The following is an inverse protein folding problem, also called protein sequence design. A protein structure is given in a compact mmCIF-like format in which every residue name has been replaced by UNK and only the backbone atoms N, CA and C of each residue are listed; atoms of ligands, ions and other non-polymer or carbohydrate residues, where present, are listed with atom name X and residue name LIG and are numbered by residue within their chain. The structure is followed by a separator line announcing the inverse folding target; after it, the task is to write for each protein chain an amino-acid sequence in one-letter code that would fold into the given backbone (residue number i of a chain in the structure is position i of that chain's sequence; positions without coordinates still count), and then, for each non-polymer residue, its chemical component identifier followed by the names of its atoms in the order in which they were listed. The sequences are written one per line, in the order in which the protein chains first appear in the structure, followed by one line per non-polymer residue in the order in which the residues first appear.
data_IF_114721650561
#
_entry.id   IF_114721650561
#
_cell.length_a   1.000
_cell.length_b   1.000
_cell.length_c   1.000
_cell.angle_alpha   90.00
_cell.angle_beta   90.00
_cell.angle_gamma   90.00
#
_symmetry.space_group_name_H-M   'P 1'
#
loop_
_entity.id
_entity.type
_entity.pdbx_description
1 polymer ?
#
# COMPACT_ATOMS: atom_id res chain seq x y z
N UNK A 1 -3.32 -53.69 45.34
CA UNK A 1 -2.90 -55.16 46.64
C UNK A 1 -2.11 -55.72 46.04
N UNK A 2 -0.89 -55.59 46.86
CA UNK A 2 0.34 -56.78 46.53
C UNK A 2 1.67 -55.44 45.81
N UNK A 3 2.88 -55.07 46.07
CA UNK A 3 3.74 -55.74 47.81
C UNK A 3 4.55 -54.63 47.76
N UNK A 4 4.96 -54.26 49.35
CA UNK A 4 6.40 -53.71 49.58
C UNK A 4 7.59 -54.43 49.08
N UNK A 5 8.79 -53.45 49.23
CA UNK A 5 9.89 -53.62 49.51
C UNK A 5 10.86 -51.80 49.64
N UNK A 6 11.28 -51.82 51.24
CA UNK A 6 11.74 -50.97 51.35
C UNK A 6 13.36 -50.76 51.15
N UNK A 7 14.32 -49.62 51.33
CA UNK A 7 15.33 -49.09 52.32
C UNK A 7 15.66 -48.04 52.48
N UNK A 8 15.86 -47.81 53.89
CA UNK A 8 15.97 -46.27 54.30
C UNK A 8 17.54 -45.22 54.06
N UNK A 9 16.93 -43.79 54.30
CA UNK A 9 18.07 -43.15 53.74
C UNK A 9 18.94 -42.58 54.72
N UNK A 10 20.34 -42.06 53.89
CA UNK A 10 21.37 -41.85 54.60
C UNK A 10 21.11 -40.26 54.44
N UNK A 11 21.23 -39.72 55.57
CA UNK A 11 21.31 -37.85 55.89
C UNK A 11 22.09 -37.50 55.39
N UNK A 12 22.14 -36.29 54.45
CA UNK A 12 23.73 -35.37 54.49
C UNK A 12 23.14 -34.39 54.78
N UNK A 13 23.63 -33.77 55.96
CA UNK A 13 23.30 -32.00 56.11
C UNK A 13 24.37 -31.35 55.57
N UNK A 14 23.65 -30.32 54.75
CA UNK A 14 24.45 -29.20 53.76
C UNK A 14 23.82 -28.35 54.79
N UNK A 15 24.81 -27.46 55.15
CA UNK A 15 24.76 -25.96 56.36
C UNK A 15 24.40 -25.31 54.96
N UNK A 16 23.77 -24.36 54.83
CA UNK A 16 22.81 -22.98 54.22
C UNK A 16 23.46 -21.64 54.78
N UNK A 17 24.30 -21.19 54.32
CA UNK A 17 25.01 -20.03 54.17
C UNK A 17 23.84 -19.19 53.28
N UNK A 18 23.55 -18.55 53.90
CA UNK A 18 22.66 -17.50 53.48
C UNK A 18 23.41 -16.06 52.89
N UNK A 19 23.49 -16.19 51.94
CA UNK A 19 24.14 -14.88 51.11
C UNK A 19 22.89 -14.28 50.36
N UNK A 20 22.92 -13.17 51.66
CA UNK A 20 21.51 -12.19 50.82
C UNK A 20 21.96 -10.98 49.27
N UNK A 21 21.56 -11.82 48.47
CA UNK A 21 21.97 -11.63 46.86
C UNK A 21 20.33 -9.97 47.42
N UNK A 22 21.21 -8.93 47.37
CA UNK A 22 20.42 -7.91 47.14
C UNK A 22 19.75 -7.69 45.87
N UNK A 23 19.00 -7.94 45.35
CA UNK A 23 17.51 -8.09 44.16
C UNK A 23 17.94 -6.27 43.90
N UNK A 24 18.86 -5.61 43.08
CA UNK A 24 18.39 -4.68 42.11
C UNK A 24 17.50 -4.96 41.46
N UNK A 25 16.37 -4.17 41.89
CA UNK A 25 14.80 -4.19 40.92
C UNK A 25 15.43 -2.83 40.28
N UNK A 26 15.83 -3.11 38.89
CA UNK A 26 15.85 -2.26 37.33
C UNK A 26 14.50 -1.98 37.86
N UNK A 27 14.23 -0.09 38.64
CA UNK A 27 13.36 0.11 38.04
C UNK A 27 13.13 0.06 35.85
N UNK A 28 12.81 -0.22 35.75
CA UNK A 28 12.72 -0.80 34.04
C UNK A 28 11.53 0.44 33.91
N UNK A 29 11.48 1.77 34.93
CA UNK A 29 10.69 3.07 34.78
C UNK A 29 11.22 3.21 32.83
N UNK A 30 9.77 2.62 31.73
CA UNK A 30 10.38 3.54 30.84
C UNK A 30 10.26 4.89 30.64
N UNK A 31 11.41 5.38 30.86
CA UNK A 31 12.45 6.57 30.63
C UNK A 31 11.49 7.06 29.49
N UNK A 32 10.64 8.14 29.45
CA UNK A 32 9.98 8.69 28.45
C UNK A 32 10.83 9.21 27.34
N UNK A 33 10.45 8.99 25.97
CA UNK A 33 11.68 9.27 25.24
C UNK A 33 12.07 10.50 25.02
N UNK A 34 13.07 11.15 24.69
CA UNK A 34 13.60 12.31 24.10
C UNK A 34 12.77 12.91 22.79
N UNK A 35 12.09 14.22 23.20
CA UNK A 35 11.69 14.38 22.30
C UNK A 35 13.00 15.77 21.67
N UNK A 36 12.96 15.68 20.25
CA UNK A 36 13.84 17.12 19.69
C UNK A 36 12.76 17.65 18.63
N UNK A 37 12.97 18.97 18.65
CA UNK A 37 12.13 19.81 18.25
C UNK A 37 13.24 20.27 16.79
N UNK A 38 12.63 20.35 15.57
CA UNK A 38 12.68 20.96 14.31
C UNK A 38 11.67 21.76 13.47
N UNK A 39 12.35 23.40 13.38
CA UNK A 39 11.76 24.52 12.77
C UNK A 39 12.63 25.06 12.11
N UNK A 40 12.20 25.16 10.84
CA UNK A 40 12.63 25.51 9.09
C UNK A 40 13.05 27.66 9.34
N UNK A 41 12.43 27.64 10.76
CA UNK A 41 12.46 29.14 10.74
C UNK A 41 12.90 30.02 11.72
N UNK A 42 12.45 29.36 13.12
CA UNK A 42 13.42 29.64 14.44
C UNK A 42 14.27 28.82 15.08
N UNK A 43 14.54 27.58 14.06
CA UNK A 43 15.63 26.43 14.39
C UNK A 43 16.72 26.88 14.08
N UNK A 44 18.06 26.56 14.83
CA UNK A 44 19.11 26.58 14.91
C UNK A 44 20.13 25.71 14.76
N UNK A 45 20.87 25.45 13.88
CA UNK A 45 21.70 24.26 13.81
C UNK A 45 23.15 23.65 15.03
N UNK A 46 23.35 24.53 15.72
CA UNK A 46 23.76 24.91 16.95
C UNK A 46 23.42 24.54 18.40
N UNK A 47 21.85 24.63 17.86
CA UNK A 47 21.03 23.94 19.07
C UNK A 47 21.07 22.63 18.98
N UNK A 48 20.56 22.35 20.74
CA UNK A 48 20.65 20.79 20.89
C UNK A 48 18.68 20.08 20.67
N UNK A 49 18.05 20.81 20.21
CA UNK A 49 16.81 20.74 19.83
C UNK A 49 16.03 20.31 20.67
N UNK A 50 16.62 19.48 22.44
CA UNK A 50 15.52 18.70 23.17
C UNK A 50 14.46 19.48 23.59
N UNK A 51 14.28 21.35 23.49
CA UNK A 51 13.04 22.12 23.58
C UNK A 51 12.34 22.49 22.69
N UNK A 52 11.55 22.94 22.41
CA UNK A 52 10.62 23.84 21.13
C UNK A 52 11.01 25.09 21.04
N UNK A 53 11.77 25.76 22.33
CA UNK A 53 12.16 27.00 22.30
C UNK A 53 13.70 27.04 21.31
N UNK A 54 14.73 25.91 21.17
CA UNK A 54 15.65 25.81 21.12
C UNK A 54 15.74 24.55 19.65
N UNK A 55 14.84 24.83 19.13
CA UNK A 55 14.88 23.73 17.72
C UNK A 55 15.85 23.58 17.08
N UNK A 56 16.18 22.49 16.48
CA UNK A 56 17.00 22.26 15.10
C UNK A 56 16.37 22.54 13.94
N UNK A 57 17.49 23.21 13.01
CA UNK A 57 16.80 23.83 11.93
C UNK A 57 16.60 22.98 10.24
N UNK A 58 17.45 22.39 10.30
CA UNK A 58 17.72 21.26 9.15
C UNK A 58 17.57 19.89 9.28
N UNK A 59 17.39 18.76 8.33
CA UNK A 59 17.36 17.43 8.60
C UNK A 59 18.55 16.95 8.47
N UNK A 60 20.01 17.28 7.94
CA UNK A 60 20.95 17.70 8.04
C UNK A 60 21.37 17.07 9.65
N UNK A 61 20.76 17.91 10.36
CA UNK A 61 21.16 17.90 11.96
C UNK A 61 20.35 16.59 12.89
N UNK A 62 19.20 16.95 12.39
CA UNK A 62 17.94 15.32 13.02
C UNK A 62 19.37 14.33 11.69
N UNK A 63 19.63 13.91 11.14
CA UNK A 63 20.17 12.94 10.49
C UNK A 63 21.36 12.30 11.38
N UNK A 64 22.05 13.61 12.13
CA UNK A 64 23.25 13.45 12.71
C UNK A 64 22.94 13.26 14.37
N UNK A 65 21.44 12.24 14.66
CA UNK A 65 20.88 12.72 15.76
C UNK A 65 21.05 10.68 15.83
N UNK A 66 21.81 10.32 17.24
CA UNK A 66 21.65 9.25 17.86
C UNK A 66 20.01 8.66 18.55
N UNK A 67 19.39 8.50 17.87
CA UNK A 67 17.73 8.65 18.50
C UNK A 67 18.03 7.22 19.23
N UNK A 68 17.61 6.85 20.25
CA UNK A 68 17.44 5.37 21.45
C UNK A 68 16.05 5.30 21.07
N UNK A 69 15.34 3.76 21.60
CA UNK A 69 13.89 3.44 21.89
C UNK A 69 12.94 4.52 22.06
N UNK A 70 11.86 4.69 21.50
CA UNK A 70 11.05 6.03 22.23
C UNK A 70 11.19 7.18 22.01
N UNK A 71 11.88 7.39 21.51
CA UNK A 71 12.36 9.42 21.17
C UNK A 71 11.58 9.67 20.05
N UNK A 72 11.52 10.74 19.85
CA UNK A 72 10.82 11.46 19.20
C UNK A 72 11.80 12.64 18.32
N UNK A 73 11.33 12.79 16.78
CA UNK A 73 11.38 14.08 16.11
C UNK A 73 10.12 14.37 15.92
N UNK A 74 10.25 16.04 16.10
CA UNK A 74 8.99 16.34 16.38
C UNK A 74 9.67 18.04 14.50
N UNK A 75 8.68 17.79 13.75
CA UNK A 75 9.14 18.81 12.68
C UNK A 75 7.63 19.60 12.81
N UNK A 76 7.99 20.89 12.83
CA UNK A 76 7.04 22.15 12.75
C UNK A 76 5.63 22.26 11.98
N UNK A 77 4.91 22.38 12.07
CA UNK A 77 3.87 22.48 10.78
C UNK A 77 3.90 23.66 9.83
N UNK A 78 3.96 24.20 9.14
CA UNK A 78 3.97 24.72 7.99
C UNK A 78 5.06 24.47 7.75
N UNK A 79 6.16 23.93 7.60
CA UNK A 79 8.03 24.33 7.40
C UNK A 79 7.69 23.21 6.41
N UNK A 80 8.82 23.90 5.33
CA UNK A 80 9.27 22.94 4.13
C UNK A 80 10.91 22.85 4.49
N UNK A 81 11.37 21.46 4.48
CA UNK A 81 12.81 21.03 4.72
C UNK A 81 13.22 20.64 3.55
N UNK A 82 14.01 20.86 2.70
CA UNK A 82 15.30 20.28 1.83
C UNK A 82 16.08 19.41 2.00
N UNK A 83 16.06 18.30 1.04
CA UNK A 83 16.83 17.05 1.59
C UNK A 83 16.08 16.04 2.04
N UNK A 84 16.80 14.59 2.03
CA UNK A 84 16.41 13.43 2.75
C UNK A 84 16.46 13.54 4.44
N UNK A 85 15.20 12.69 4.88
CA UNK A 85 14.90 12.87 6.31
C UNK A 85 15.71 11.39 6.35
N UNK A 86 16.74 10.63 6.90
CA UNK A 86 17.12 9.15 7.22
C UNK A 86 17.64 8.97 8.26
N UNK A 87 16.40 8.10 8.65
CA UNK A 87 15.85 7.35 9.82
C UNK A 87 16.65 6.03 9.99
N UNK A 88 17.75 6.08 10.29
CA UNK A 88 18.74 4.82 10.60
C UNK A 88 18.52 4.12 12.23
N UNK A 89 18.07 4.72 13.30
CA UNK A 89 18.08 4.23 14.29
C UNK A 89 16.83 3.45 14.66
N UNK A 90 16.47 2.07 15.48
CA UNK A 90 15.59 1.16 15.76
C UNK A 90 15.13 1.42 17.16
N UNK A 91 14.14 1.35 17.02
CA UNK A 91 13.18 1.42 18.21
C UNK A 91 12.45 -0.23 19.01
N UNK A 92 11.84 -0.60 19.48
CA UNK A 92 11.57 -1.56 19.98
C UNK A 92 9.55 -1.35 19.69
N UNK A 93 9.40 -2.71 19.62
CA UNK A 93 7.59 -3.38 19.59
C UNK A 93 6.87 -1.84 20.93
N UNK A 94 7.63 -1.93 22.14
CA UNK A 94 7.25 -1.16 23.25
C UNK A 94 7.32 0.73 23.44
N UNK A 95 8.25 0.64 22.22
CA UNK A 95 9.26 1.87 22.22
C UNK A 95 9.71 2.72 21.31
N UNK A 96 8.44 2.62 19.87
CA UNK A 96 9.08 2.86 18.77
C UNK A 96 9.81 4.17 18.45
N UNK A 97 10.89 4.34 17.42
CA UNK A 97 10.98 6.05 17.00
C UNK A 97 9.72 6.64 16.64
N UNK A 98 9.59 7.40 16.56
CA UNK A 98 8.13 8.62 15.79
C UNK A 98 9.27 9.66 15.45
N UNK A 99 8.40 9.76 14.41
CA UNK A 99 8.54 11.05 13.39
C UNK A 99 7.23 11.67 13.03
N UNK A 100 7.18 13.01 13.78
CA UNK A 100 5.81 13.23 13.79
C UNK A 100 5.79 14.86 13.52
N UNK A 101 5.14 15.42 13.77
CA UNK A 101 4.70 16.75 13.73
C UNK A 101 4.00 17.70 14.95
N UNK A 102 4.38 19.10 15.26
CA UNK A 102 4.40 20.39 16.00
C UNK A 102 3.69 20.93 15.73
N UNK A 103 2.89 21.62 16.58
CA UNK A 103 2.54 23.39 16.26
C UNK A 103 1.13 23.14 15.66
N UNK A 104 0.85 24.69 14.76
CA UNK A 104 -0.74 24.41 14.29
C UNK A 104 -0.14 24.62 12.41
N UNK A 105 -1.03 24.06 11.68
CA UNK A 105 -1.06 24.34 10.20
C UNK A 105 -1.03 22.65 9.40
N UNK A 106 -0.71 23.36 8.11
CA UNK A 106 0.01 21.63 7.27
C UNK A 106 0.94 20.88 7.86
N UNK A 107 0.80 19.76 7.60
CA UNK A 107 1.91 18.54 7.82
C UNK A 107 3.30 19.29 7.12
N UNK A 108 4.15 19.55 8.20
CA UNK A 108 5.81 19.62 7.71
C UNK A 108 5.92 19.01 6.42
N UNK A 109 6.15 19.31 5.02
CA UNK A 109 6.80 18.81 4.24
C UNK A 109 8.80 18.80 4.14
N UNK A 110 8.93 17.42 3.88
CA UNK A 110 10.42 16.73 3.22
C UNK A 110 10.35 17.31 1.70
N UNK A 111 10.63 17.93 1.44
CA UNK A 111 11.06 17.84 -0.33
C UNK A 111 12.55 17.89 -0.97
N UNK A 112 12.32 16.77 -2.19
CA UNK A 112 13.64 15.82 -2.78
C UNK A 112 13.93 17.16 -4.24
N UNK A 113 14.46 17.31 -4.44
CA UNK A 113 15.27 17.89 -6.19
C UNK A 113 16.28 16.87 -6.62
N UNK A 114 16.90 16.09 -6.19
CA UNK A 114 17.28 15.18 -6.96
C UNK A 114 16.91 13.59 -6.81
N UNK A 115 17.32 12.59 -7.68
CA UNK A 115 17.26 11.25 -7.49
C UNK A 115 17.56 10.88 -6.62
N UNK A 116 16.46 10.24 -5.74
CA UNK A 116 16.66 10.04 -4.53
C UNK A 116 15.34 9.75 -3.10
N UNK A 117 15.42 9.33 -1.96
CA UNK A 117 14.48 8.60 -1.12
C UNK A 117 13.69 9.78 -0.34
N UNK A 118 12.83 10.37 -0.38
CA UNK A 118 12.01 11.51 0.78
C UNK A 118 12.85 11.42 1.85
N UNK A 119 12.24 9.98 2.15
CA UNK A 119 12.32 9.51 3.59
C UNK A 119 12.67 7.83 3.76
N UNK A 120 13.99 8.08 4.09
CA UNK A 120 14.60 6.33 4.27
C UNK A 120 14.55 5.99 5.90
N UNK A 121 13.80 4.78 5.41
CA UNK A 121 13.40 4.46 6.88
C UNK A 121 14.16 2.69 6.60
N UNK A 122 15.52 3.01 7.06
CA UNK A 122 16.39 1.66 6.82
C UNK A 122 16.40 1.33 8.86
N UNK A 123 16.17 2.00 9.86
CA UNK A 123 15.78 1.45 10.83
C UNK A 123 14.21 0.73 11.78
N UNK A 124 14.25 0.03 12.36
CA UNK A 124 12.91 -0.84 12.50
C UNK A 124 11.87 -0.55 13.43
N UNK A 125 10.97 -0.58 13.77
CA UNK A 125 9.85 0.18 14.90
C UNK A 125 9.90 1.90 14.71
N UNK A 126 9.77 2.10 13.88
CA UNK A 126 10.03 3.41 13.10
C UNK A 126 8.15 3.96 12.75
N UNK A 127 7.73 5.14 13.32
CA UNK A 127 6.70 5.18 12.83
C UNK A 127 6.63 7.21 12.27
N UNK A 128 6.71 6.78 11.04
CA UNK A 128 6.38 8.41 10.65
C UNK A 128 4.47 8.69 10.29
N UNK A 129 4.27 9.82 10.86
CA UNK A 129 2.98 10.32 11.10
C UNK A 129 2.91 11.47 11.02
N UNK A 130 2.13 11.95 9.64
CA UNK A 130 1.82 13.46 9.70
C UNK A 130 2.80 13.96 9.28
N UNK A 131 3.39 13.83 7.60
CA UNK A 131 4.54 14.10 7.21
C UNK A 131 3.96 14.49 5.57
N UNK A 132 4.34 15.19 4.85
CA UNK A 132 4.11 15.55 3.18
C UNK A 132 5.22 15.38 2.50
N UNK A 133 5.60 15.14 1.62
CA UNK A 133 6.86 14.24 0.40
C UNK A 133 6.53 14.91 -0.20
N UNK A 134 7.49 15.59 -1.07
CA UNK A 134 7.36 15.84 -2.34
C UNK A 134 8.51 15.95 -3.11
N UNK A 135 8.77 15.68 -4.71
CA UNK A 135 9.57 16.11 -5.29
C UNK A 135 9.66 16.66 -6.09
N UNK A 136 10.78 17.56 -6.76
CA UNK A 136 10.53 18.10 -8.19
C UNK A 136 10.96 17.46 -9.07
N UNK A 137 10.24 17.74 -10.10
CA UNK A 137 10.37 16.86 -11.30
C UNK A 137 11.82 16.45 -11.60
N UNK A 138 11.93 15.35 -12.25
CA UNK A 138 13.25 14.78 -12.70
C UNK A 138 12.82 15.33 -14.24
N UNK A 139 14.08 15.04 -15.25
CA UNK A 139 14.37 15.33 -16.63
C UNK A 139 13.65 14.04 -17.27
N UNK A 140 13.27 14.60 -18.26
CA UNK A 140 12.79 14.00 -19.36
C UNK A 140 14.18 13.31 -20.42
N UNK A 141 14.00 11.92 -20.86
CA UNK A 141 15.38 11.38 -21.28
C UNK A 141 15.00 11.89 -22.75
N UNK A 142 16.31 12.19 -23.10
CA UNK A 142 16.47 12.90 -24.79
C UNK A 142 15.99 11.74 -25.60
N UNK A 143 15.61 9.80 -25.22
CA UNK A 143 15.45 9.04 -26.52
C UNK A 143 13.91 9.07 -25.98
N UNK A 144 13.38 9.61 -25.08
CA UNK A 144 11.65 9.45 -25.74
C UNK A 144 10.95 9.90 -26.83
N UNK A 145 10.40 8.79 -26.82
CA UNK A 145 9.41 9.13 -28.07
C UNK A 145 7.94 9.24 -28.28
N UNK A 146 7.23 9.01 -27.95
CA UNK A 146 5.63 9.00 -27.64
C UNK A 146 5.45 9.83 -26.54
N UNK A 147 6.22 9.55 -25.75
CA UNK A 147 5.98 9.92 -24.27
C UNK A 147 7.05 11.41 -23.87
N UNK A 148 7.09 12.30 -24.91
CA UNK A 148 7.70 13.26 -25.24
C UNK A 148 8.01 13.88 -23.63
N UNK A 149 6.92 14.12 -22.77
CA UNK A 149 6.94 14.88 -21.57
C UNK A 149 6.82 13.99 -20.19
N UNK A 150 7.14 12.48 -20.39
CA UNK A 150 7.11 11.83 -19.16
C UNK A 150 8.62 11.71 -18.88
N UNK A 151 8.35 12.54 -17.07
CA UNK A 151 10.16 12.44 -16.62
C UNK A 151 10.24 11.14 -15.90
N UNK A 152 11.51 10.37 -16.14
CA UNK A 152 12.29 9.33 -15.98
C UNK A 152 12.84 9.56 -14.80
N UNK A 153 13.48 8.74 -13.50
CA UNK A 153 14.00 8.77 -12.56
C UNK A 153 13.81 7.60 -11.63
N UNK A 154 14.28 7.36 -10.37
CA UNK A 154 14.34 6.26 -9.33
C UNK A 154 13.63 7.76 -8.14
N UNK A 155 13.00 7.74 -7.63
CA UNK A 155 12.38 9.07 -7.04
C UNK A 155 11.54 8.57 -6.15
N UNK A 156 11.72 8.06 -4.58
CA UNK A 156 10.71 7.51 -3.88
C UNK A 156 10.30 8.30 -2.30
N UNK A 157 8.98 8.96 -2.07
CA UNK A 157 8.59 9.28 -1.13
C UNK A 157 8.98 8.67 0.29
N UNK A 158 8.57 7.95 0.60
CA UNK A 158 9.02 6.83 1.85
C UNK A 158 9.75 5.29 1.27
N UNK A 159 11.51 5.32 1.58
CA UNK A 159 11.73 4.11 0.78
C UNK A 159 11.73 3.58 2.60
N UNK A 160 10.86 2.24 2.48
CA UNK A 160 10.86 1.13 3.49
C UNK A 160 11.92 0.16 3.70
N UNK A 161 12.78 0.74 4.05
CA UNK A 161 13.97 -0.73 4.35
C UNK A 161 14.13 -1.70 5.33
N UNK A 162 13.44 -1.18 6.36
CA UNK A 162 13.50 -1.73 7.69
C UNK A 162 12.08 -2.37 7.81
N UNK A 163 11.81 -3.00 9.18
CA UNK A 163 10.71 -4.01 9.70
C UNK A 163 10.04 -3.60 11.16
N UNK A 164 8.67 -3.60 10.80
CA UNK A 164 7.97 -3.21 11.50
C UNK A 164 7.83 -1.41 11.53
N UNK A 165 7.72 -0.90 10.77
CA UNK A 165 7.77 0.46 10.08
C UNK A 165 6.71 0.52 9.98
N UNK A 166 6.01 1.59 10.28
CA UNK A 166 4.75 2.44 9.77
C UNK A 166 4.54 3.73 9.53
N UNK A 167 3.95 4.18 8.15
CA UNK A 167 3.51 5.25 7.20
C UNK A 167 2.44 5.43 7.56
N UNK A 168 2.45 6.50 8.20
CA UNK A 168 0.86 6.53 8.46
C UNK A 168 0.37 8.34 8.17
N UNK A 169 -0.87 8.62 8.02
CA UNK A 169 -1.41 10.21 7.96
C UNK A 169 -0.55 10.95 7.27
N UNK A 170 0.09 10.44 6.51
CA UNK A 170 0.99 11.13 5.79
C UNK A 170 0.88 11.11 4.18
N UNK A 171 1.68 12.08 3.80
CA UNK A 171 1.31 12.35 1.72
C UNK A 171 2.61 12.21 0.94
N UNK A 172 2.26 11.77 -0.38
CA UNK A 172 3.44 11.39 -1.39
C UNK A 172 2.61 11.74 -2.67
N UNK A 173 3.54 13.05 -3.24
CA UNK A 173 3.40 13.27 -4.74
C UNK A 173 5.11 13.49 -5.62
N UNK A 174 4.74 13.29 -6.67
CA UNK A 174 5.55 13.65 -7.56
C UNK A 174 6.83 12.68 -7.43
N UNK A 175 6.66 11.41 -7.60
CA UNK A 175 7.61 10.65 -6.94
C UNK A 175 7.37 9.20 -7.97
N UNK A 176 8.36 8.00 -7.78
CA UNK A 176 8.60 7.03 -9.26
C UNK A 176 7.56 6.07 -8.10
N UNK A 177 7.54 6.33 -6.99
CA UNK A 177 6.84 5.46 -5.71
C UNK A 177 6.43 6.19 -4.85
N UNK A 178 5.14 6.77 -4.53
CA UNK A 178 4.78 7.34 -3.08
C UNK A 178 5.49 6.83 -2.00
N UNK A 179 5.08 5.48 -1.82
CA UNK A 179 5.88 4.52 -1.02
C UNK A 179 6.49 3.03 -1.60
N UNK A 180 7.83 3.02 -1.41
CA UNK A 180 8.30 1.48 -1.97
C UNK A 180 8.48 0.61 -0.28
N UNK A 181 8.18 -0.27 -0.09
CA UNK A 181 8.26 -1.11 0.76
C UNK A 181 9.27 -2.47 -0.05
N UNK A 182 10.78 -2.13 0.58
CA UNK A 182 11.47 -3.54 0.09
C UNK A 182 12.21 -3.86 1.41
N UNK A 183 11.54 -3.89 2.65
CA UNK A 183 11.24 -4.97 3.70
C UNK A 183 9.86 -5.18 4.15
N UNK A 184 9.93 -6.73 4.76
CA UNK A 184 8.55 -7.00 5.21
C UNK A 184 8.16 -6.61 6.48
N UNK A 185 6.87 -6.98 6.85
CA UNK A 185 6.65 -6.70 8.21
C UNK A 185 5.58 -5.01 8.49
N UNK A 186 5.35 -4.47 7.49
CA UNK A 186 5.44 -2.85 7.57
C UNK A 186 4.09 -2.40 7.41
N UNK A 187 3.75 -1.14 7.65
CA UNK A 187 2.20 -0.85 7.38
C UNK A 187 2.39 0.40 6.97
N UNK A 188 1.00 0.74 6.21
CA UNK A 188 0.87 1.84 5.08
C UNK A 188 -0.45 2.27 5.42
N UNK A 189 -0.88 3.45 6.66
CA UNK A 189 -1.98 3.36 6.82
C UNK A 189 -2.41 4.82 6.30
N UNK A 190 -3.86 4.96 6.00
CA UNK A 190 -4.37 6.32 6.21
C UNK A 190 -3.47 7.42 5.55
N UNK A 191 -2.76 7.09 4.75
CA UNK A 191 -2.14 8.23 3.47
C UNK A 191 -2.89 8.68 2.36
N UNK A 192 -2.81 10.18 1.72
CA UNK A 192 -2.98 10.32 0.85
C UNK A 192 -1.39 10.33 -0.28
N UNK A 193 -1.62 9.30 -1.28
CA UNK A 193 -0.58 8.79 -2.79
C UNK A 193 -1.58 8.93 -3.68
N UNK A 194 -0.51 10.58 -4.31
CA UNK A 194 -1.61 10.99 -5.02
C UNK A 194 -0.15 11.85 -6.06
N UNK A 195 -0.44 11.56 -7.76
CA UNK A 195 0.27 12.46 -8.51
C UNK A 195 1.54 11.68 -8.64
N UNK A 196 1.50 10.95 -8.19
CA UNK A 196 3.52 10.00 -8.09
C UNK A 196 3.28 9.38 -9.93
N UNK A 197 4.23 10.63 -10.67
CA UNK A 197 4.19 10.29 -12.20
C UNK A 197 5.41 10.35 -12.89
N UNK A 198 6.15 9.76 -12.18
CA UNK A 198 7.74 9.69 -12.91
C UNK A 198 7.40 8.54 -12.92
N UNK A 199 8.14 7.61 -14.06
CA UNK A 199 8.39 6.38 -14.47
C UNK A 199 9.74 6.13 -14.15
N UNK A 200 9.89 5.12 -13.78
CA UNK A 200 11.64 4.84 -13.23
C UNK A 200 12.09 4.11 -14.96
N UNK A 201 11.65 3.35 -15.96
CA UNK A 201 12.01 2.67 -16.60
C UNK A 201 11.15 3.43 -18.23
N UNK A 202 10.76 4.58 -19.13
CA UNK A 202 10.65 4.63 -20.58
C UNK A 202 11.25 4.16 -21.38
N UNK A 203 11.22 3.27 -22.04
CA UNK A 203 12.21 3.30 -23.57
C UNK A 203 11.23 3.17 -24.96
N UNK A 204 11.51 3.63 -25.79
CA UNK A 204 11.05 4.03 -27.07
C UNK A 204 11.79 2.54 -27.96
N UNK A 205 11.10 1.90 -28.14
CA UNK A 205 11.14 0.77 -29.41
C UNK A 205 11.98 -0.56 -28.55
N UNK A 206 11.83 -0.83 -26.91
CA UNK A 206 12.23 -1.85 -26.35
C UNK A 206 10.78 -2.04 -25.50
N UNK A 207 9.73 -3.16 -26.00
CA UNK A 207 9.33 -3.43 -25.64
C UNK A 207 9.12 -4.46 -24.04
N UNK A 208 8.00 -4.10 -23.63
CA UNK A 208 7.32 -5.19 -22.02
C UNK A 208 8.64 -4.50 -21.22
N UNK A 209 9.35 -3.35 -20.90
CA UNK A 209 10.23 -3.09 -20.21
C UNK A 209 10.28 -1.77 -19.43
N UNK A 210 8.63 -1.30 -19.70
CA UNK A 210 8.67 0.42 -19.18
C UNK A 210 7.90 -0.30 -17.54
N UNK A 211 8.20 0.97 -16.41
CA UNK A 211 7.14 0.88 -15.19
C UNK A 211 7.42 2.07 -14.65
N UNK A 212 6.79 2.32 -13.84
CA UNK A 212 6.75 3.50 -12.70
C UNK A 212 5.16 4.22 -12.47
N UNK A 213 5.36 5.30 -11.55
CA UNK A 213 4.79 5.81 -11.42
C UNK A 213 3.34 5.17 -10.51
N UNK A 214 3.89 4.56 -9.68
CA UNK A 214 3.24 4.06 -8.17
C UNK A 214 2.59 4.64 -7.21
N UNK A 215 1.57 4.54 -6.47
CA UNK A 215 1.05 5.22 -4.96
C UNK A 215 2.20 4.33 -4.20
N UNK A 216 1.97 3.02 -4.18
CA UNK A 216 2.76 1.86 -3.02
C UNK A 216 3.47 0.52 -4.38
N UNK A 217 5.08 0.76 -3.99
CA UNK A 217 5.57 -0.33 -4.47
C UNK A 217 5.79 -1.37 -3.67
N UNK A 218 5.15 -2.39 -4.00
CA UNK A 218 5.52 -3.43 -2.67
C UNK A 218 6.94 -4.99 -3.53
N UNK A 219 7.99 -4.63 -2.51
CA UNK A 219 9.00 -5.62 -3.03
C UNK A 219 9.49 -6.44 -2.02
N UNK A 220 7.74 -7.07 -0.80
CA UNK A 220 8.57 -7.83 0.37
C UNK A 220 7.30 -8.37 0.73
N UNK A 221 7.55 -8.66 2.07
CA UNK A 221 6.05 -9.84 2.20
C UNK A 221 5.72 -9.31 3.74
N UNK A 222 4.49 -9.98 3.89
CA UNK A 222 4.00 -9.47 5.08
C UNK A 222 3.37 -7.98 5.42
N UNK A 223 3.33 -7.18 4.79
CA UNK A 223 3.03 -6.11 4.79
C UNK A 223 1.40 -5.71 5.33
N UNK A 224 0.90 -4.76 5.56
CA UNK A 224 -0.45 -4.26 5.52
C UNK A 224 -0.52 -2.55 4.86
N UNK A 225 -1.22 -2.56 3.91
CA UNK A 225 -1.77 -1.55 3.50
C UNK A 225 -3.04 -1.14 3.74
N UNK A 226 -3.28 0.43 4.48
CA UNK A 226 -5.00 -0.04 4.49
C UNK A 226 -5.58 1.11 4.80
N UNK A 227 -6.93 2.21 4.42
CA UNK A 227 -7.33 2.85 4.75
C UNK A 227 -6.96 3.98 3.92
N UNK A 228 -5.77 3.53 2.80
CA UNK A 228 -5.28 4.73 1.72
C UNK A 228 -6.09 5.60 0.79
N UNK A 229 -5.97 6.39 0.07
CA UNK A 229 -6.50 7.50 -1.20
C UNK A 229 -5.34 7.82 -2.14
N UNK A 230 -5.67 6.78 -3.06
CA UNK A 230 -4.84 6.53 -4.17
C UNK A 230 -5.65 7.56 -5.46
N UNK A 231 -4.98 8.34 -6.13
CA UNK A 231 -5.60 9.01 -7.59
C UNK A 231 -3.91 9.35 -8.56
N UNK A 232 -3.74 9.76 -9.80
CA UNK A 232 -3.28 10.18 -10.37
C UNK A 232 -1.74 9.69 -10.35
N UNK A 233 -1.64 8.21 -9.65
CA UNK A 233 -0.35 7.69 -10.22
C UNK A 233 -0.76 6.37 -11.03
N UNK A 234 -0.11 7.46 -12.53
CA UNK A 234 0.29 7.04 -13.66
C UNK A 234 1.11 7.83 -14.73
N UNK A 235 1.73 7.68 -15.53
CA UNK A 235 2.04 8.36 -16.74
C UNK A 235 2.17 7.55 -17.95
N UNK A 236 2.30 8.63 -19.07
CA UNK A 236 2.63 7.92 -20.37
C UNK A 236 3.68 6.89 -20.79
N UNK A 237 3.28 5.73 -20.72
CA UNK A 237 4.02 4.52 -21.46
C UNK A 237 4.49 4.61 -22.48
N UNK A 238 5.71 4.33 -23.17
CA UNK A 238 6.30 3.72 -24.45
C UNK A 238 5.90 3.14 -25.16
N UNK A 239 5.28 1.75 -24.27
CA UNK A 239 4.98 0.65 -24.33
C UNK A 239 3.40 0.31 -24.72
N UNK A 240 2.50 0.89 -23.48
CA UNK A 240 1.24 0.68 -23.07
C UNK A 240 0.93 1.76 -23.56
N UNK A 241 1.12 3.08 -23.42
CA UNK A 241 0.08 4.38 -23.94
C UNK A 241 0.33 5.14 -22.17
N UNK A 242 -0.09 4.13 -21.09
CA UNK A 242 -0.27 4.50 -19.93
C UNK A 242 0.10 3.75 -18.65
N UNK A 243 0.81 3.33 -17.73
CA UNK A 243 1.71 2.71 -16.57
C UNK A 243 1.14 3.36 -15.74
N UNK A 244 1.37 2.65 -14.47
CA UNK A 244 1.09 2.76 -13.17
C UNK A 244 0.11 2.39 -12.25
N UNK A 245 0.39 2.01 -11.09
CA UNK A 245 -1.09 1.44 -9.98
C UNK A 245 -1.24 2.09 -8.64
N UNK A 246 -2.32 1.81 -8.00
CA UNK A 246 -2.28 2.50 -7.03
C UNK A 246 -1.16 1.46 -5.51
N UNK A 247 -1.40 0.15 -6.10
CA UNK A 247 -0.69 -1.16 -5.62
C UNK A 247 -0.02 -1.35 -6.29
N UNK A 248 1.26 -1.81 -6.60
CA UNK A 248 2.19 -2.99 -7.36
C UNK A 248 2.80 -3.63 -6.83
N UNK A 249 2.66 -4.88 -6.84
CA UNK A 249 2.91 -5.85 -6.03
C UNK A 249 4.11 -6.74 -7.42
N UNK A 250 5.59 -6.73 -6.69
CA UNK A 250 6.28 -7.60 -7.56
C UNK A 250 7.55 -8.43 -6.36
N UNK A 251 7.39 -9.90 -7.36
CA UNK A 251 8.00 -10.74 -6.01
C UNK A 251 7.57 -10.59 -4.37
N UNK A 252 6.44 -10.18 -4.21
CA UNK A 252 5.78 -10.25 -2.85
C UNK A 252 4.76 -10.85 -2.25
N UNK A 253 4.80 -11.30 -1.26
CA UNK A 253 4.02 -12.20 -0.82
C UNK A 253 2.85 -12.38 0.66
N UNK A 254 2.14 -12.70 0.75
CA UNK A 254 1.35 -12.57 2.13
C UNK A 254 1.05 -11.33 2.97
N UNK A 255 0.84 -10.44 2.20
CA UNK A 255 0.64 -9.17 1.89
C UNK A 255 -1.04 -8.63 2.02
N UNK A 256 -1.89 -8.05 3.17
CA UNK A 256 -2.97 -7.43 2.93
C UNK A 256 -2.99 -5.90 2.72
N UNK A 257 -4.06 -6.00 1.90
CA UNK A 257 -4.40 -4.81 1.37
C UNK A 257 -5.82 -4.66 1.37
N UNK A 258 -6.11 -3.38 2.38
CA UNK A 258 -7.35 -3.22 2.12
C UNK A 258 -8.18 -1.91 2.93
N UNK A 259 -9.39 -1.59 2.22
CA UNK A 259 -9.98 -0.44 2.74
C UNK A 259 -9.75 0.75 2.35
N UNK A 260 -8.65 0.47 0.69
CA UNK A 260 -8.26 0.88 0.43
C UNK A 260 -9.44 2.06 -0.55
N UNK A 261 -9.10 3.62 -0.84
CA UNK A 261 -10.41 4.17 -1.80
C UNK A 261 -8.98 4.54 -3.39
N UNK A 262 -8.90 4.25 -4.63
CA UNK A 262 -8.30 4.77 -5.45
C UNK A 262 -9.15 5.21 -6.43
N UNK A 263 -9.11 6.59 -6.87
CA UNK A 263 -9.92 7.22 -7.95
C UNK A 263 -8.91 7.66 -9.32
N UNK A 264 -9.04 7.21 -10.11
CA UNK A 264 -8.58 7.54 -11.51
C UNK A 264 -7.29 6.94 -11.88
N UNK A 265 -6.61 6.09 -11.18
CA UNK A 265 -5.02 5.48 -11.29
C UNK A 265 -5.83 4.16 -12.57
N UNK A 266 -4.87 4.08 -13.31
CA UNK A 266 -5.25 3.56 -14.60
C UNK A 266 -5.19 1.64 -14.43
N UNK A 267 -4.51 1.54 -12.80
CA UNK A 267 -4.47 0.05 -12.27
C UNK A 267 -4.45 0.36 -10.62
N UNK A 268 -5.65 -0.87 -10.12
CA UNK A 268 -5.87 -0.33 -8.72
C UNK A 268 -4.52 -1.33 -8.20
N UNK A 269 -4.22 -2.65 -8.53
CA UNK A 269 -3.46 -3.48 -8.51
C UNK A 269 -3.00 -3.92 -9.57
N UNK A 270 -1.36 -4.48 -9.57
CA UNK A 270 -1.05 -5.21 -10.60
C UNK A 270 0.67 -6.26 -9.56
N UNK A 271 0.11 -7.34 -10.49
CA UNK A 271 0.74 -8.53 -9.12
C UNK A 271 1.83 -9.24 -10.43
N UNK A 272 3.66 -9.27 -10.42
CA UNK A 272 4.49 -9.53 -11.19
C UNK A 272 5.44 -10.46 -9.94
N UNK A 273 6.00 -10.91 -11.01
CA UNK A 273 7.26 -11.70 -10.32
C UNK A 273 8.32 -12.26 -10.96
N UNK A 274 8.60 -13.75 -11.06
CA UNK A 274 8.82 -14.21 -11.70
C UNK A 274 8.66 -15.93 -11.69
N UNK A 275 8.54 -17.07 -12.64
CA UNK A 275 8.31 -18.63 -12.15
C UNK A 275 9.07 -19.13 -10.73
N UNK A 276 10.09 -18.43 -10.53
CA UNK A 276 10.91 -18.85 -9.30
C UNK A 276 10.07 -17.90 -8.12
N UNK A 277 10.10 -16.60 -8.38
CA UNK A 277 9.74 -16.29 -7.00
C UNK A 277 8.48 -15.47 -7.58
N UNK A 278 7.03 -15.52 -7.23
CA UNK A 278 6.09 -15.11 -7.78
C UNK A 278 5.39 -14.39 -6.43
N UNK A 279 4.93 -13.26 -6.98
CA UNK A 279 4.20 -12.57 -5.99
C UNK A 279 2.66 -13.71 -5.08
N UNK A 280 2.63 -13.98 -3.83
CA UNK A 280 1.58 -14.66 -3.48
C UNK A 280 0.80 -14.74 -1.97
N UNK A 281 -0.08 -15.58 -2.19
CA UNK A 281 -0.99 -15.54 -1.19
C UNK A 281 -1.27 -14.24 -0.74
N UNK A 282 -1.33 -12.91 -1.34
CA UNK A 282 -1.79 -11.92 -1.21
C UNK A 282 -3.32 -11.53 -1.21
N UNK A 283 -3.82 -10.73 -0.02
CA UNK A 283 -5.71 -10.65 0.36
C UNK A 283 -5.44 -8.93 -0.09
N UNK A 284 -6.82 -9.28 -1.19
CA UNK A 284 -7.46 -7.66 -0.86
C UNK A 284 -8.60 -7.88 -0.64
N UNK A 285 -9.06 -6.77 0.34
CA UNK A 285 -10.21 -7.05 1.00
C UNK A 285 -10.58 -5.11 0.60
N UNK A 286 -12.52 -5.38 1.12
CA UNK A 286 -12.83 -3.96 1.42
C UNK A 286 -12.60 -2.99 0.63
N UNK A 287 -11.95 -3.00 -0.73
CA UNK A 287 -11.14 -2.10 -1.33
C UNK A 287 -12.03 -1.20 -2.28
N UNK A 288 -12.41 -0.04 -2.75
CA UNK A 288 -12.63 0.90 -3.55
C UNK A 288 -11.83 1.26 -4.53
N UNK A 289 -12.88 1.03 -5.88
CA UNK A 289 -11.62 1.56 -6.76
C UNK A 289 -12.65 2.08 -8.01
N UNK A 290 -12.56 2.73 -7.97
CA UNK A 290 -13.31 4.20 -9.42
C UNK A 290 -12.60 4.80 -10.19
N UNK A 291 -12.33 4.29 -11.41
CA UNK A 291 -11.78 5.28 -12.41
C UNK A 291 -13.09 5.76 -13.53
N UNK A 292 -13.24 6.49 -12.71
CA UNK A 292 -14.71 6.90 -13.30
C UNK A 292 -14.79 7.93 -15.02
N UNK A 293 -13.54 8.15 -14.94
CA UNK A 293 -13.33 9.44 -15.91
C UNK A 293 -12.50 8.32 -16.43
N UNK A 294 -11.12 7.83 -16.03
CA UNK A 294 -9.73 7.72 -17.13
C UNK A 294 -10.20 6.34 -17.55
N UNK A 295 -10.68 5.39 -17.73
CA UNK A 295 -10.97 4.29 -17.43
C UNK A 295 -9.87 3.63 -16.70
N UNK A 296 -9.96 1.95 -16.36
CA UNK A 296 -8.84 1.36 -15.68
C UNK A 296 -9.28 0.04 -15.27
N UNK A 297 -8.65 -1.31 -14.77
CA UNK A 297 -8.35 -2.72 -14.63
C UNK A 297 -7.97 -2.61 -12.66
N UNK A 298 -9.06 -3.50 -12.22
CA UNK A 298 -9.21 -3.39 -11.22
C UNK A 298 -8.06 -4.41 -10.34
N UNK A 299 -7.92 -5.37 -10.64
CA UNK A 299 -7.23 -6.25 -10.55
C UNK A 299 -6.89 -7.31 -11.67
N UNK A 300 -5.73 -7.34 -12.20
CA UNK A 300 -5.13 -8.51 -13.72
C UNK A 300 -4.19 -8.91 -12.81
N UNK A 301 -4.13 -10.51 -13.13
CA UNK A 301 -3.46 -11.40 -12.46
C UNK A 301 -3.44 -12.50 -13.38
N UNK A 302 -1.99 -13.51 -13.30
CA UNK A 302 -1.61 -14.61 -14.08
C UNK A 302 -1.66 -15.53 -13.56
N UNK A 303 -1.79 -16.44 -14.08
CA UNK A 303 -1.90 -18.20 -13.64
C UNK A 303 -0.41 -18.99 -13.59
N UNK A 304 -0.79 -20.39 -13.46
CA UNK A 304 0.50 -21.05 -13.69
C UNK A 304 1.32 -21.05 -14.43
N UNK A 305 0.72 -20.75 -15.74
CA UNK A 305 1.29 -20.57 -16.94
C UNK A 305 2.66 -19.15 -17.22
N UNK A 306 2.27 -18.88 -16.61
CA UNK A 306 2.95 -17.31 -16.65
C UNK A 306 4.12 -17.36 -16.79
N UNK A 307 5.20 -16.45 -17.94
CA UNK A 307 6.40 -16.33 -17.80
C UNK A 307 6.96 -15.44 -16.46
N UNK A 308 5.52 -14.29 -16.28
CA UNK A 308 6.10 -13.14 -15.38
C UNK A 308 5.56 -13.87 -14.05
N UNK A 309 5.73 -15.18 -13.07
CA UNK A 309 5.50 -15.84 -12.30
C UNK A 309 3.56 -15.58 -12.41
N UNK A 310 3.50 -17.18 -11.77
CA UNK A 310 1.42 -16.78 -11.67
C UNK A 310 0.95 -15.78 -10.17
N UNK A 311 0.46 -15.97 -9.98
CA UNK A 311 -0.18 -15.28 -8.51
C UNK A 311 -0.78 -16.10 -7.38
N UNK A 312 -0.53 -17.73 -6.96
CA UNK A 312 -0.87 -18.20 -6.25
C UNK A 312 -1.76 -17.93 -5.14
N UNK A 313 -2.60 -18.37 -4.35
CA UNK A 313 -3.23 -17.81 -3.08
C UNK A 313 -3.86 -16.95 -3.09
N UNK A 314 -3.62 -16.15 -4.11
CA UNK A 314 -4.73 -14.31 -4.46
C UNK A 314 -6.18 -14.87 -3.57
N UNK A 315 -6.21 -14.03 -2.88
CA UNK A 315 -7.70 -13.39 -2.12
C UNK A 315 -7.88 -12.41 -2.24
N UNK A 316 -9.86 -12.27 -3.06
CA UNK A 316 -10.06 -11.20 -3.78
C UNK A 316 -11.29 -10.87 -3.29
N UNK A 317 -12.07 -10.20 -2.24
CA UNK A 317 -12.95 -9.99 -1.65
C UNK A 317 -13.64 -9.15 -1.21
N UNK A 318 -15.13 -8.70 -1.09
CA UNK A 318 -15.61 -7.63 -0.70
C UNK A 318 -15.38 -6.10 -1.04
N UNK A 319 -14.41 -6.67 -2.69
CA UNK A 319 -14.11 -4.98 -2.82
C UNK A 319 -15.57 -4.55 -3.98
N UNK A 320 -15.07 -3.28 -4.39
CA UNK A 320 -16.30 -3.05 -4.91
C UNK A 320 -15.28 -2.16 -6.35
N UNK A 321 -15.65 -2.34 -7.42
CA UNK A 321 -14.42 -1.69 -8.82
C UNK A 321 -16.00 -1.09 -9.41
N UNK A 322 -15.66 -0.24 -9.15
CA UNK A 322 -17.23 1.17 -10.10
C UNK A 322 -16.61 1.27 -11.44
N UNK A 323 -17.61 1.30 -12.30
CA UNK A 323 -16.94 1.68 -14.00
C UNK A 323 -16.09 1.03 -14.18
N UNK A 324 -15.71 0.11 -14.27
CA UNK A 324 -14.22 -0.37 -14.20
C UNK A 324 -14.60 -0.62 -16.39
N UNK A 325 -13.04 -0.60 -16.48
CA UNK A 325 -12.92 -1.40 -18.21
C UNK A 325 -12.93 -2.81 -17.65
N UNK A 326 -11.99 -3.20 -16.79
CA UNK A 326 -11.63 -4.44 -16.18
C UNK A 326 -11.97 -4.44 -14.97
N UNK A 327 -12.52 -5.69 -14.20
CA UNK A 327 -12.84 -6.30 -12.87
C UNK A 327 -11.69 -7.04 -12.88
N UNK A 328 -12.08 -8.29 -12.65
CA UNK A 328 -11.33 -9.47 -11.90
C UNK A 328 -10.78 -9.92 -13.44
N UNK A 329 -8.89 -10.40 -13.40
CA UNK A 329 -8.81 -10.85 -14.69
C UNK A 329 -7.95 -11.68 -14.50
N UNK A 330 -8.23 -12.95 -14.78
CA UNK A 330 -6.95 -14.13 -14.65
C UNK A 330 -6.70 -15.07 -15.79
N UNK A 331 -5.67 -14.81 -16.13
CA UNK A 331 -5.02 -15.29 -17.79
C UNK A 331 -3.71 -15.89 -17.34
N UNK A 332 -3.33 -16.87 -17.99
CA UNK A 332 -2.20 -17.60 -18.41
C UNK A 332 -2.25 -19.15 -17.65
N UNK A 333 -3.52 -19.26 -17.43
CA UNK A 333 -3.49 -21.16 -16.67
C UNK A 333 -4.49 -20.76 -15.29
N UNK A 334 -5.52 -19.94 -15.29
CA UNK A 334 -6.10 -19.55 -14.35
C UNK A 334 -6.87 -20.85 -13.22
N UNK A 335 -6.48 -20.50 -11.72
CA UNK A 335 -7.64 -21.96 -11.17
C UNK A 335 -7.94 -21.60 -9.89
N UNK A 336 -8.44 -22.99 -8.70
CA UNK A 336 -8.43 -22.45 -7.25
C UNK A 336 -7.37 -22.34 -6.78
N UNK A 337 -6.00 -22.91 -7.24
CA UNK A 337 -4.92 -22.20 -6.38
C UNK A 337 -4.21 -20.98 -6.87
N UNK A 338 -5.19 -20.25 -7.76
CA UNK A 338 -4.53 -19.18 -8.13
C UNK A 338 -5.49 -17.90 -7.50
N UNK A 339 -6.67 -18.16 -7.92
CA UNK A 339 -7.73 -16.76 -7.37
C UNK A 339 -8.69 -17.50 -6.57
N UNK A 340 -9.22 -16.93 -5.42
CA UNK A 340 -10.68 -17.09 -4.65
C UNK A 340 -11.27 -15.68 -4.73
N UNK A 341 -12.01 -15.28 -5.67
CA UNK A 341 -13.22 -14.36 -5.34
C UNK A 341 -14.11 -14.10 -5.34
N UNK A 342 -14.40 -13.36 -3.85
CA UNK A 342 -16.07 -13.59 -3.77
C UNK A 342 -16.88 -12.51 -2.94
N UNK A 343 -17.88 -12.10 -2.85
CA UNK A 343 -18.56 -11.03 -2.09
C UNK A 343 -18.04 -9.78 -2.89
N UNK A 344 -17.78 -9.57 -3.74
CA UNK A 344 -17.41 -8.63 -5.01
C UNK A 344 -18.40 -7.66 -5.35
N UNK A 345 -18.45 -6.69 -5.29
CA UNK A 345 -19.23 -5.63 -6.46
C UNK A 345 -18.68 -4.81 -7.71
N UNK A 346 -18.56 -5.13 -8.89
CA UNK A 346 -18.23 -5.02 -10.15
C UNK A 346 -18.98 -4.73 -11.29
N UNK A 347 -18.94 -3.31 -10.99
CA UNK A 347 -19.63 -2.51 -11.97
C UNK A 347 -18.96 -2.11 -13.11
N UNK A 348 -18.99 -2.80 -14.44
CA UNK A 348 -18.22 -2.43 -15.90
C UNK A 348 -18.88 -1.08 -16.73
N UNK A 349 -17.86 -0.11 -17.04
CA UNK A 349 -18.31 0.98 -17.51
C UNK A 349 -19.08 0.88 -19.08
N UNK A 350 -20.15 1.77 -19.44
CA UNK A 350 -21.02 1.90 -20.84
C UNK A 350 -19.44 1.07 -21.99
N UNK A 351 -18.72 2.65 -22.18
CA UNK A 351 -18.00 3.07 -23.04
C UNK A 351 -16.49 2.60 -22.84
N UNK A 352 -15.46 2.14 -23.81
CA UNK A 352 -14.17 1.85 -23.35
C UNK A 352 -13.80 3.22 -23.19
N UNK A 353 -13.02 3.58 -21.83
CA UNK A 353 -12.18 4.40 -22.33
C UNK A 353 -11.26 5.01 -22.99
N UNK A 354 -10.81 3.56 -23.75
CA UNK A 354 -9.81 3.75 -24.50
C UNK A 354 -8.54 2.90 -24.03
N UNK A 355 -8.33 3.06 -23.29
CA UNK A 355 -7.06 2.09 -21.93
C UNK A 355 -7.05 0.42 -22.77
N UNK A 356 -8.38 0.16 -22.42
CA UNK A 356 -8.20 -1.27 -22.70
C UNK A 356 -9.23 -1.27 -23.98
N UNK A 357 -9.42 -1.68 -24.91
CA UNK A 357 -10.48 -2.28 -26.30
C UNK A 357 -12.01 -2.41 -25.71
N UNK A 358 -12.77 -2.04 -26.28
CA UNK A 358 -14.08 -2.16 -26.13
C UNK A 358 -14.34 -3.76 -25.76
N UNK A 359 -13.92 -4.73 -26.71
CA UNK A 359 -14.23 -6.18 -27.23
C UNK A 359 -13.51 -6.55 -26.00
N UNK A 360 -12.60 -6.27 -24.85
CA UNK A 360 -12.21 -6.68 -24.08
C UNK A 360 -12.51 -6.78 -22.78
N UNK A 361 -13.47 -5.16 -22.55
CA UNK A 361 -14.00 -4.83 -21.38
C UNK A 361 -15.11 -5.80 -20.59
N UNK A 362 -15.07 -6.17 -19.49
CA UNK A 362 -15.53 -7.16 -18.57
C UNK A 362 -15.09 -6.88 -17.05
N UNK A 363 -16.14 -6.90 -16.56
CA UNK A 363 -16.04 -6.77 -14.59
C UNK A 363 -15.41 -8.19 -14.49
N UNK A 364 -15.26 -9.96 -15.13
CA UNK A 364 -14.73 -10.68 -14.58
C UNK A 364 -14.60 -11.63 -15.58
N UNK A 365 -13.46 -11.69 -15.86
CA UNK A 365 -13.07 -13.23 -16.95
C UNK A 365 -11.92 -13.67 -16.26
N UNK A 366 -11.86 -15.14 -16.64
CA UNK A 366 -10.84 -16.17 -16.31
C UNK A 366 -10.60 -17.23 -17.55
N UNK A 367 -9.57 -17.49 -17.94
CA UNK A 367 -9.16 -18.43 -18.56
C UNK A 367 -9.12 -19.99 -18.47
N UNK A 368 -9.67 -19.98 -17.11
CA UNK A 368 -10.57 -21.40 -16.58
C UNK A 368 -11.15 -21.08 -15.18
N UNK A 369 -11.46 -22.57 -15.03
CA UNK A 369 -12.26 -22.40 -13.65
C UNK A 369 -11.42 -22.04 -12.16
N UNK A 370 -11.82 -21.46 -11.36
CA UNK A 370 -11.78 -21.06 -10.33
C UNK A 370 -12.37 -20.71 -9.28
N UNK A 371 -12.18 -20.62 -7.77
CA UNK A 371 -12.66 -20.39 -6.90
C UNK A 371 -13.98 -19.34 -6.54
N UNK A 372 -15.13 -18.96 -7.03
CA UNK A 372 -15.68 -17.39 -7.08
C UNK A 372 -16.97 -17.88 -6.73
N UNK A 373 -17.29 -17.22 -6.12
CA UNK A 373 -19.04 -16.79 -5.61
C UNK A 373 -19.34 -15.50 -5.14
N UNK A 374 -20.72 -15.27 -4.64
CA UNK A 374 -21.66 -14.21 -4.94
C UNK A 374 -21.03 -12.88 -4.83
N UNK A 375 -20.31 -13.26 -5.96
CA UNK A 375 -20.03 -11.62 -6.83
C UNK A 375 -21.27 -11.23 -7.51
N UNK A 376 -21.30 -9.98 -7.04
CA UNK A 376 -22.36 -8.76 -8.43
C UNK A 376 -21.73 -8.35 -8.93
N UNK A 377 -22.07 -8.49 -10.71
CA UNK A 377 -21.88 -7.89 -11.47
C UNK A 377 -22.99 -6.69 -12.03
N UNK A 378 -22.63 -5.77 -12.72
CA UNK A 378 -23.42 -4.68 -13.60
C UNK A 378 -23.38 -3.99 -14.47
N UNK A 379 -23.63 -3.48 -15.21
CA UNK A 379 -23.42 -2.46 -16.23
C UNK A 379 -24.78 -2.05 -16.55
N UNK A 380 -24.49 -0.67 -17.06
CA UNK A 380 -25.42 0.01 -17.65
C UNK A 380 -26.44 -0.91 -18.64
N UNK A 381 -27.92 -1.25 -18.70
CA UNK A 381 -28.42 -1.97 -19.55
C UNK A 381 -28.68 -3.40 -18.69
N UNK A 382 -28.15 -3.68 -17.89
CA UNK A 382 -27.89 -5.00 -16.91
C UNK A 382 -27.40 -6.33 -17.96
N UNK A 383 -26.70 -5.95 -19.30
CA UNK A 383 -26.09 -7.18 -19.58
C UNK A 383 -24.30 -7.01 -19.96
N UNK A 384 -23.93 -7.37 -18.38
CA UNK A 384 -22.10 -7.33 -18.56
C UNK A 384 -21.63 -8.23 -19.22
N UNK A 385 -20.60 -8.28 -19.76
CA UNK A 385 -20.08 -9.44 -19.62
C UNK A 385 -18.98 -9.82 -19.48
N UNK A 386 -19.55 -11.49 -18.49
CA UNK A 386 -18.79 -12.21 -17.34
C UNK A 386 -18.76 -13.63 -18.08
N UNK A 387 -16.99 -14.19 -17.84
CA UNK A 387 -16.96 -15.56 -18.46
C UNK A 387 -16.30 -15.62 -17.81
N UNK A 388 -16.15 -17.68 -18.00
CA UNK A 388 -14.72 -18.28 -17.42
C UNK A 388 -14.82 -19.51 -18.49
N UNK A 389 -13.86 -19.39 -19.02
CA UNK A 389 -13.45 -20.61 -19.95
C UNK A 389 -13.49 -21.74 -19.62
N UNK A 390 -14.05 -22.66 -20.34
CA UNK A 390 -14.25 -23.91 -19.94
C UNK A 390 -15.10 -24.25 -18.67
N UNK A 391 -15.75 -23.41 -17.93
CA UNK A 391 -16.54 -22.98 -17.29
C UNK A 391 -18.05 -22.66 -16.74
N UNK A 392 -18.24 -22.43 -15.43
CA UNK A 392 -20.19 -21.83 -15.42
C UNK A 392 -19.58 -20.67 -14.13
N UNK A 393 -19.93 -19.92 -14.25
CA UNK A 393 -20.47 -18.84 -12.73
C UNK A 393 -20.95 -19.47 -11.73
N UNK A 394 -20.32 -19.41 -10.41
CA UNK A 394 -21.32 -20.26 -9.30
C UNK A 394 -22.89 -19.35 -9.48
N UNK A 395 -23.68 -20.77 -8.90
CA UNK A 395 -25.03 -20.43 -8.84
C UNK A 395 -25.64 -18.96 -7.94
N UNK A 396 -24.52 -19.04 -7.06
CA UNK A 396 -24.53 -17.79 -6.15
C UNK A 396 -23.70 -16.34 -6.85
N UNK A 397 -23.60 -16.35 -7.75
CA UNK A 397 -23.46 -14.82 -8.17
C UNK A 397 -24.44 -13.96 -9.10
N UNK A 398 -24.59 -12.95 -9.51
CA UNK A 398 -25.75 -12.51 -9.56
C UNK A 398 -25.26 -11.06 -10.36
N UNK A 399 -25.82 -11.23 -11.73
CA UNK A 399 -26.17 -9.99 -12.22
C UNK A 399 -27.34 -9.07 -11.99
N UNK A 400 -27.11 -7.97 -11.52
CA UNK A 400 -28.27 -7.32 -10.88
C UNK A 400 -27.66 -5.55 -10.10
N UNK A 401 -28.45 -4.84 -10.09
CA UNK A 401 -27.96 -3.27 -10.20
C UNK A 401 -27.72 -3.54 -8.36
N UNK A 402 -26.61 -2.80 -8.35
CA UNK A 402 -26.37 -3.17 -6.74
C UNK A 402 -27.06 -2.10 -6.17
N UNK A 403 -27.72 -1.03 -6.31
CA UNK A 403 -28.58 0.08 -6.07
C UNK A 403 -27.46 0.81 -5.17
N UNK A 404 -26.71 1.39 -5.56
CA UNK A 404 -25.97 2.38 -4.27
C UNK A 404 -26.54 3.45 -4.02
N UNK A 405 -26.74 3.78 -3.20
CA UNK A 405 -26.96 4.89 -2.19
C UNK A 405 -26.86 6.37 -3.35
N UNK A 406 -25.16 6.74 -3.18
CA UNK A 406 -24.73 7.30 -3.95
C UNK A 406 -22.97 7.51 -4.94
N UNK A 407 -23.31 6.04 -5.62
CA UNK A 407 -22.04 6.05 -6.33
C UNK A 407 -21.26 7.27 -6.85
N UNK A 408 -21.80 8.43 -7.08
CA UNK A 408 -20.88 9.35 -7.92
C UNK A 408 -20.10 9.97 -6.57
N UNK A 409 -20.88 10.01 -5.42
CA UNK A 409 -20.14 10.07 -4.26
C UNK A 409 -19.12 9.59 -3.21
N UNK A 410 -18.66 8.33 -4.20
CA UNK A 410 -17.94 7.38 -3.72
C UNK A 410 -18.80 6.57 -2.56
N UNK A 411 -20.25 6.40 -2.40
CA UNK A 411 -21.01 5.71 -1.74
C UNK A 411 -21.54 4.85 -1.89
N UNK A 412 -20.78 3.36 -1.87
CA UNK A 412 -21.21 2.02 -2.19
C UNK A 412 -22.40 1.67 -1.31
N UNK A 413 -22.77 2.42 -0.49
CA UNK A 413 -23.63 1.43 0.79
C UNK A 413 -25.10 1.24 -0.27
N UNK A 414 -25.75 -0.14 0.26
CA UNK A 414 -26.85 -0.58 -0.66
C UNK A 414 -28.59 0.82 -0.17
N UNK A 415 -28.52 1.02 -0.91
CA UNK A 415 -30.02 1.27 -0.95
C UNK A 415 -30.92 0.27 -0.29
N UNK A 416 -31.76 0.77 0.65
CA UNK A 416 -32.64 0.09 1.69
C UNK A 416 -33.78 0.05 0.64
N UNK A 417 -34.09 -1.34 0.98
CA UNK A 417 -35.35 -1.99 0.17
C UNK A 417 -36.57 -1.24 -0.26
N UNK A 418 -36.96 -0.43 0.69
CA UNK A 418 -37.78 0.70 0.98
C UNK A 418 -37.87 1.85 0.01
N UNK A 419 -37.11 2.19 -0.31
CA UNK A 419 -36.59 3.29 -1.10
C UNK A 419 -36.89 2.83 -3.16
N UNK A 420 -36.42 1.83 -2.97
CA UNK A 420 -36.88 1.19 -4.46
C UNK A 420 -38.22 1.18 -4.76
N UNK A 421 -39.15 1.22 -3.69
CA UNK A 421 -40.29 1.66 -3.96
C UNK A 421 -40.82 2.83 -4.70
N UNK A 422 -39.81 3.73 -3.86
CA UNK A 422 -40.37 5.22 -4.21
C UNK A 422 -40.15 5.68 -5.93
N UNK A 423 -39.55 4.90 -6.50
CA UNK A 423 -38.55 5.19 -8.23
C UNK A 423 -38.83 4.69 -9.05
N UNK A 424 -40.04 3.39 -8.39
CA UNK A 424 -40.97 2.98 -9.53
C UNK A 424 -41.22 3.75 -10.77
N UNK A 425 -41.14 4.16 -11.93
CA UNK A 425 -42.08 4.89 -13.29
C UNK A 425 -43.40 4.66 -12.64
N UNK A 426 -44.52 4.68 -11.96
CA UNK A 426 -45.98 4.77 -12.25
C UNK A 426 -46.34 4.51 -13.77
N UNK A 427 -46.33 3.57 -14.33
CA UNK A 427 -46.70 3.39 -15.66
C UNK A 427 -48.43 3.63 -15.21
N UNK A 428 -49.00 4.80 -16.28
CA UNK A 428 -50.12 4.04 -16.82
C UNK A 428 -50.16 3.67 -18.04
#
# INVERSE_FOLDING_TARGET
MQKLVWLLPFAFIATCNQTVLAASTSNNASAAGRSFYVDCTAGKDAAEGTTAAAPLRTLAQVNALKLLPGDHVLLKRGCTFAGPLVARSSGTASAPIRYTSYGAGTNPAVQLTTDAEAVLASGNHLVFNGLSVTSARPSVPSTAGKCSKTPVGWRVGFEVAGQYNTVQNSSASGFTAGIHLSAGNNKVLHNKLTNNNVMKKNTAGVFDDDSGAWGVLVNSDNNEIAGNTFGGNWACSEDYGKDGASVELYEASSNNIHDNVSTEDPFFTELGGTPKTPSKNNTFAYNTYAPVKSGGAMIVLRGTKSKWGGNPGTVFHHNVGYMVDMGIICSDGCGPSILKAYDNVLWQRDTASGLVPAAKMTPMWADAPFTEYNNVFWKKGGRPYVSIDNGKLSATDRIADPLFVNALALDFTRQPATALLASAPVRR
#
